data_IF_927414210177
#
_entry.id   IF_927414210177
#
_cell.length_a   1.000
_cell.length_b   1.000
_cell.length_c   1.000
_cell.angle_alpha   90.00
_cell.angle_beta   90.00
_cell.angle_gamma   90.00
#
_symmetry.space_group_name_H-M   'P 1'
#
loop_
_entity.id
_entity.type
_entity.pdbx_description
1 polymer ?
#
# COMPACT_ATOMS: atom_id res chain seq x y z
N UNK A 1 10.46 19.24 7.57
CA UNK A 1 11.84 19.30 6.80
C UNK A 1 13.06 18.69 6.61
N UNK A 2 12.74 17.90 7.71
CA UNK A 2 13.95 16.89 7.53
C UNK A 2 14.00 15.71 6.69
N UNK A 3 12.83 15.31 5.87
CA UNK A 3 12.84 14.02 4.78
C UNK A 3 13.21 15.06 3.62
N UNK A 4 12.84 16.11 3.55
CA UNK A 4 13.30 16.99 2.03
C UNK A 4 14.86 17.42 1.63
N UNK A 5 15.25 17.20 3.32
CA UNK A 5 17.03 17.33 3.72
C UNK A 5 17.46 16.50 3.24
N UNK A 6 17.20 15.24 3.73
CA UNK A 6 17.44 13.96 3.57
C UNK A 6 17.97 13.80 2.01
N UNK A 7 16.28 13.87 1.62
CA UNK A 7 16.59 13.33 -0.22
C UNK A 7 17.61 14.79 -1.12
N UNK A 8 17.71 15.92 -0.45
CA UNK A 8 18.50 16.63 -1.30
C UNK A 8 20.13 16.11 -1.17
N UNK A 9 20.03 15.35 0.07
CA UNK A 9 21.76 15.20 0.56
C UNK A 9 22.32 13.53 -0.07
N UNK A 10 21.19 13.16 -0.49
CA UNK A 10 21.27 11.64 -1.15
C UNK A 10 21.52 12.35 -2.70
N UNK A 11 20.34 12.68 -3.23
CA UNK A 11 20.28 13.47 -4.86
C UNK A 11 19.98 14.83 -4.42
N UNK A 12 20.77 15.59 -5.07
CA UNK A 12 20.37 17.28 -4.60
C UNK A 12 19.60 17.42 -5.81
N UNK A 13 19.50 16.86 -6.92
CA UNK A 13 18.48 17.34 -8.25
C UNK A 13 17.09 16.47 -7.74
N UNK A 14 16.71 15.63 -7.18
CA UNK A 14 15.82 15.03 -7.08
C UNK A 14 14.32 16.16 -6.29
N UNK A 15 13.44 16.43 -7.07
CA UNK A 15 12.44 17.25 -6.99
C UNK A 15 11.09 16.06 -6.14
N UNK A 16 10.79 16.33 -5.11
CA UNK A 16 10.00 15.91 -4.49
C UNK A 16 8.48 16.32 -5.29
N UNK A 17 8.18 15.32 -5.90
CA UNK A 17 6.82 15.49 -6.96
C UNK A 17 5.80 16.21 -5.95
N UNK A 18 4.79 16.67 -5.99
CA UNK A 18 3.56 17.44 -5.42
C UNK A 18 2.59 16.47 -4.55
N UNK A 19 2.13 17.11 -3.82
CA UNK A 19 0.79 16.05 -2.86
C UNK A 19 0.02 15.86 -4.29
N UNK A 20 -0.63 16.96 -5.17
CA UNK A 20 -1.90 16.76 -6.26
C UNK A 20 -1.16 15.28 -7.33
N UNK A 21 0.13 15.04 -7.06
CA UNK A 21 0.88 14.13 -8.21
C UNK A 21 0.19 13.26 -7.18
N UNK A 22 0.88 12.88 -5.98
CA UNK A 22 0.67 11.44 -5.01
C UNK A 22 -0.72 11.10 -5.28
N UNK A 23 -1.62 11.75 -4.81
CA UNK A 23 -2.85 11.68 -4.68
C UNK A 23 -3.76 11.05 -5.77
N UNK A 24 -3.66 12.38 -7.13
CA UNK A 24 -4.26 11.75 -8.70
C UNK A 24 -3.79 11.08 -9.43
N UNK A 25 -2.44 10.75 -9.60
CA UNK A 25 -1.29 9.97 -10.22
C UNK A 25 -0.51 8.41 -9.50
N UNK A 26 0.04 8.69 -8.82
CA UNK A 26 1.23 8.09 -8.28
C UNK A 26 0.00 6.81 -7.44
N UNK A 27 -0.68 7.34 -6.25
CA UNK A 27 -1.21 6.50 -5.17
C UNK A 27 -2.03 5.40 -5.69
N UNK A 28 -3.06 5.74 -7.11
CA UNK A 28 -4.26 5.15 -7.86
C UNK A 28 -3.35 4.51 -8.57
N UNK A 29 -2.07 4.56 -9.39
CA UNK A 29 -1.32 4.15 -10.04
C UNK A 29 -0.81 2.87 -9.29
N UNK A 30 -0.21 3.20 -7.85
CA UNK A 30 0.25 1.93 -7.46
C UNK A 30 -0.62 1.27 -6.77
N UNK A 31 -2.07 1.32 -6.22
CA UNK A 31 -3.21 0.77 -5.99
C UNK A 31 -3.15 -0.16 -7.26
N UNK A 32 -3.81 -0.31 -8.17
CA UNK A 32 -4.47 -0.71 -9.54
C UNK A 32 -3.17 -1.51 -9.51
N UNK A 33 -1.79 -1.38 -9.66
CA UNK A 33 -1.09 -2.54 -9.87
C UNK A 33 -0.79 -3.50 -8.91
N UNK A 34 -0.61 -3.06 -7.93
CA UNK A 34 -0.43 -3.95 -6.66
C UNK A 34 -1.73 -4.96 -6.49
N UNK A 35 -2.89 -4.22 -6.77
CA UNK A 35 -4.54 -4.82 -6.75
C UNK A 35 -4.33 -6.39 -7.84
N UNK A 36 -4.34 -5.63 -9.16
CA UNK A 36 -4.02 -6.84 -10.06
C UNK A 36 -3.05 -7.76 -9.56
N UNK A 37 -2.09 -7.73 -9.09
CA UNK A 37 -0.79 -8.81 -8.92
C UNK A 37 -1.50 -9.55 -7.80
N UNK A 38 -1.82 -9.04 -6.54
CA UNK A 38 -2.48 -9.78 -5.88
C UNK A 38 -3.81 -10.70 -6.16
N UNK A 39 -4.52 -10.08 -7.48
CA UNK A 39 -5.41 -10.52 -8.10
C UNK A 39 -4.82 -11.90 -8.54
N UNK A 40 -3.86 -11.95 -9.60
CA UNK A 40 -3.07 -12.87 -9.93
C UNK A 40 -2.93 -13.79 -9.11
N UNK A 41 -1.69 -13.42 -7.88
CA UNK A 41 -1.90 -14.52 -7.14
C UNK A 41 -3.12 -15.20 -6.66
N UNK A 42 -3.76 -15.31 -6.14
CA UNK A 42 -4.81 -15.07 -5.44
C UNK A 42 -5.88 -16.09 -6.49
N UNK A 43 -5.95 -16.26 -8.01
CA UNK A 43 -6.37 -16.82 -8.65
C UNK A 43 -5.95 -17.99 -8.90
N UNK A 44 -4.70 -18.02 -8.72
CA UNK A 44 -3.35 -19.64 -8.51
C UNK A 44 -3.12 -20.23 -7.76
N UNK A 45 -3.84 -19.59 -6.71
CA UNK A 45 -3.57 -20.07 -5.19
C UNK A 45 -4.55 -21.20 -4.27
N UNK A 46 -4.54 -22.34 -4.34
CA UNK A 46 -5.09 -23.24 -4.03
C UNK A 46 -6.00 -23.29 -2.43
N UNK A 47 -4.69 -23.08 -1.81
CA UNK A 47 -5.51 -22.60 -0.20
C UNK A 47 -4.46 -21.72 0.53
N UNK A 48 -5.41 -20.86 1.32
CA UNK A 48 -5.26 -19.92 2.22
C UNK A 48 -5.83 -19.78 3.09
N UNK A 49 -5.66 -18.67 4.44
CA UNK A 49 -6.41 -18.29 5.50
C UNK A 49 -6.99 -16.98 5.52
N UNK A 50 -7.67 -16.63 6.01
CA UNK A 50 -8.03 -15.08 6.13
C UNK A 50 -8.00 -14.56 7.02
N UNK A 51 -7.75 -13.86 7.86
CA UNK A 51 -8.10 -13.24 9.09
C UNK A 51 -8.68 -11.71 8.76
N UNK A 52 -9.47 -11.51 9.74
CA UNK A 52 -10.44 -9.79 9.51
C UNK A 52 -9.67 -9.10 10.73
N UNK A 53 -9.59 -8.33 10.91
CA UNK A 53 -9.71 -7.06 12.09
C UNK A 53 -10.13 -6.11 12.55
N UNK A 54 -11.28 -5.94 13.29
CA UNK A 54 -12.25 -5.30 13.68
C UNK A 54 -11.77 -3.30 14.81
N UNK A 55 -11.38 -2.57 14.29
CA UNK A 55 -11.60 -1.80 15.92
C UNK A 55 -11.87 -0.76 15.60
N UNK A 56 -12.28 0.57 16.45
CA UNK A 56 -13.00 1.62 16.54
C UNK A 56 -11.68 2.15 16.97
N UNK A 57 -11.69 4.05 15.97
CA UNK A 57 -10.84 4.99 16.40
C UNK A 57 -11.81 5.74 17.61
N UNK A 58 -10.49 6.24 18.11
CA UNK A 58 -10.79 7.52 19.07
C UNK A 58 -12.16 8.37 19.18
N UNK A 59 -12.26 7.93 17.91
CA UNK A 59 -13.43 8.96 17.40
C UNK A 59 -14.38 8.49 17.02
N UNK A 60 -15.19 6.60 17.59
CA UNK A 60 -15.64 5.74 16.94
C UNK A 60 -16.25 5.80 15.52
N UNK A 61 -15.03 5.93 14.69
CA UNK A 61 -15.08 5.22 13.32
C UNK A 61 -14.51 3.85 13.13
N UNK A 62 -15.53 2.88 13.02
CA UNK A 62 -15.45 2.16 12.38
C UNK A 62 -14.12 1.49 11.64
N UNK A 63 -13.18 0.44 11.60
CA UNK A 63 -12.18 0.09 10.69
C UNK A 63 -12.51 -1.39 10.39
N UNK A 64 -12.22 -2.02 8.78
CA UNK A 64 -12.20 -3.14 9.14
C UNK A 64 -10.94 -3.44 8.27
N UNK A 65 -9.84 -4.25 8.77
CA UNK A 65 -8.80 -5.12 7.76
C UNK A 65 -9.04 -6.35 7.51
N UNK A 66 -8.62 -6.84 6.54
CA UNK A 66 -8.37 -7.97 5.92
C UNK A 66 -7.49 -8.70 5.83
N UNK A 67 -6.57 -9.59 5.96
CA UNK A 67 -5.61 -9.93 5.97
C UNK A 67 -5.17 -11.48 5.47
N UNK A 68 -4.66 -11.31 4.33
CA UNK A 68 -4.66 -13.13 3.53
C UNK A 68 -3.37 -13.58 3.81
N UNK A 69 -3.42 -14.94 4.45
CA UNK A 69 -2.06 -15.87 4.32
C UNK A 69 -2.04 -17.07 3.67
N UNK A 70 -0.99 -16.99 2.96
CA UNK A 70 -0.90 -18.32 2.62
C UNK A 70 0.61 -18.60 1.86
N UNK A 71 1.09 -19.80 1.57
CA UNK A 71 2.45 -20.29 1.33
C UNK A 71 2.51 -20.13 0.02
N UNK A 72 3.26 -19.87 -0.46
CA UNK A 72 3.77 -19.81 -1.81
C UNK A 72 5.42 -20.46 -2.03
N UNK A 73 5.62 -21.41 -2.30
CA UNK A 73 6.81 -22.18 -3.21
C UNK A 73 7.78 -21.57 -3.77
N UNK A 74 7.17 -20.40 -4.49
CA UNK A 74 8.09 -19.68 -6.11
C UNK A 74 9.26 -19.70 -5.45
#
# INVERSE_FOLDING_TARGET
RGFNHLLKVLDARYVVPSRKYFADVALPHLYNTTREKIRSELEEMQFYSATTDLWSSRTMQPYLSLTVHYINTS
#
